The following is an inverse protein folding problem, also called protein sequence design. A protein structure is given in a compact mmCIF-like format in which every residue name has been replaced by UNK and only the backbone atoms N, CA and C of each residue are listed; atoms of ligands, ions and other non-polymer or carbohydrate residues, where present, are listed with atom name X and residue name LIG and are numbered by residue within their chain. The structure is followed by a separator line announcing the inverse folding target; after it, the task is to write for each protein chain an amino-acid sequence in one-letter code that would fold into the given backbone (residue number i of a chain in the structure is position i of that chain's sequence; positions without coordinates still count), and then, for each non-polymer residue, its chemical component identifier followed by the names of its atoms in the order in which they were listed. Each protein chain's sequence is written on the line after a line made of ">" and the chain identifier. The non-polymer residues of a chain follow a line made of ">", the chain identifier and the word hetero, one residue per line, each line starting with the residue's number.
data_IF_516349780309
#
_entry.id   IF_516349780309
#
_cell.length_a   1.000
_cell.length_b   1.000
_cell.length_c   1.000
_cell.angle_alpha   90.00
_cell.angle_beta   90.00
_cell.angle_gamma   90.00
#
_symmetry.space_group_name_H-M   'P 1'
#
loop_
_entity.id
_entity.type
_entity.pdbx_description
1 polymer ?
#
# COMPACT_ATOMS: atom_id res chain seq x y z
N UNK A 1 15.22 -22.79 -14.05
CA UNK A 1 14.42 -22.28 -13.82
C UNK A 1 13.63 -21.02 -15.13
N UNK A 2 12.54 -20.50 -15.08
CA UNK A 2 11.37 -19.87 -15.85
C UNK A 2 11.04 -18.72 -15.43
N UNK A 3 10.62 -17.85 -16.12
CA UNK A 3 11.13 -16.52 -15.80
C UNK A 3 9.22 -15.73 -16.39
N UNK A 4 8.49 -15.04 -15.48
CA UNK A 4 7.09 -14.57 -16.14
C UNK A 4 7.39 -12.97 -15.68
N UNK A 5 7.17 -12.24 -16.89
CA UNK A 5 6.88 -10.55 -16.64
C UNK A 5 5.99 -10.45 -17.61
N UNK A 6 5.65 -9.22 -16.95
CA UNK A 6 5.41 -7.78 -17.61
C UNK A 6 5.67 -6.53 -17.65
N UNK A 7 6.02 -5.53 -18.66
CA UNK A 7 6.61 -4.11 -19.13
C UNK A 7 5.67 -3.58 -19.03
N UNK A 8 5.24 -2.67 -18.81
CA UNK A 8 4.65 -1.35 -19.69
C UNK A 8 4.99 -1.26 -20.69
N UNK A 9 4.27 -0.82 -21.86
CA UNK A 9 5.33 -0.41 -23.18
C UNK A 9 5.70 0.59 -23.25
N UNK A 10 5.34 1.70 -22.56
CA UNK A 10 6.52 3.10 -22.09
C UNK A 10 7.64 2.24 -21.86
N UNK A 11 8.06 1.33 -20.88
CA UNK A 11 9.61 0.87 -20.57
C UNK A 11 9.68 0.23 -21.62
N UNK A 12 9.32 -0.55 -22.26
CA UNK A 12 10.57 -1.41 -23.58
C UNK A 12 11.66 -1.59 -23.40
N UNK A 13 12.21 -0.11 -23.76
CA UNK A 13 13.42 0.09 -23.95
C UNK A 13 14.44 -0.04 -22.39
N UNK A 14 13.37 -0.54 -21.43
CA UNK A 14 14.80 -0.85 -20.11
C UNK A 14 14.42 -2.56 -20.11
N UNK A 15 13.90 -3.00 -20.92
CA UNK A 15 13.94 -4.63 -21.29
C UNK A 15 14.89 -5.17 -20.66
N UNK A 16 16.24 -5.05 -21.20
CA UNK A 16 17.09 -5.84 -20.88
C UNK A 16 17.82 -5.99 -19.42
N UNK A 17 17.47 -4.36 -19.07
CA UNK A 17 17.87 -4.11 -17.57
C UNK A 17 16.89 -4.53 -16.72
N UNK A 18 15.87 -4.64 -16.95
CA UNK A 18 14.92 -5.22 -15.89
C UNK A 18 14.62 -6.80 -15.79
N UNK A 19 15.23 -7.54 -17.26
CA UNK A 19 15.15 -9.21 -17.25
C UNK A 19 16.27 -9.74 -16.38
N UNK A 20 17.37 -8.24 -15.82
CA UNK A 20 18.77 -8.82 -15.16
C UNK A 20 18.60 -7.75 -14.05
N UNK A 21 17.57 -7.43 -13.31
CA UNK A 21 17.05 -7.08 -12.56
C UNK A 21 17.75 -7.12 -11.23
N UNK A 22 18.01 -8.93 -10.66
CA UNK A 22 18.20 -9.59 -9.59
C UNK A 22 20.37 -8.58 -9.75
N UNK A 23 21.03 -8.94 -10.23
CA UNK A 23 22.41 -8.92 -10.87
C UNK A 23 22.41 -6.98 -10.38
N UNK A 24 21.37 -6.00 -11.31
CA UNK A 24 21.29 -5.06 -11.50
C UNK A 24 20.96 -4.54 -10.12
N UNK A 25 20.45 -4.80 -9.21
CA UNK A 25 19.84 -4.40 -7.97
C UNK A 25 21.25 -4.80 -6.68
N UNK A 26 21.94 -5.57 -6.91
CA UNK A 26 22.88 -5.67 -6.07
C UNK A 26 23.97 -4.45 -6.37
N UNK A 27 24.21 -4.32 -7.45
CA UNK A 27 25.33 -3.11 -8.02
C UNK A 27 25.11 -1.85 -7.62
N UNK A 28 23.79 -1.02 -7.91
CA UNK A 28 23.28 0.03 -7.51
C UNK A 28 21.99 -0.19 -7.28
N UNK A 29 22.17 0.11 -5.64
CA UNK A 29 20.78 0.13 -4.66
C UNK A 29 20.64 1.23 -3.79
N UNK A 30 20.16 2.18 -3.67
CA UNK A 30 19.97 2.86 -2.31
C UNK A 30 18.95 1.86 -1.67
N UNK A 31 19.26 1.21 -0.51
CA UNK A 31 17.84 0.82 0.13
C UNK A 31 17.43 1.23 0.80
N UNK A 32 16.14 1.26 1.07
CA UNK A 32 14.98 2.24 2.09
C UNK A 32 14.78 1.37 3.01
N UNK A 33 14.63 -0.45 2.13
CA UNK A 33 13.90 -1.03 3.38
C UNK A 33 14.85 -2.31 3.05
N UNK A 34 15.47 -2.52 4.06
CA UNK A 34 15.61 -4.33 4.13
C UNK A 34 15.18 -5.22 5.24
N UNK A 35 14.05 -5.92 5.63
CA UNK A 35 13.45 -6.69 5.95
C UNK A 35 12.82 -7.56 5.23
N UNK A 36 12.15 -8.09 5.80
CA UNK A 36 11.75 -9.41 4.76
C UNK A 36 10.93 -9.02 3.34
N UNK A 37 11.14 -8.11 2.55
CA UNK A 37 11.17 -7.63 1.50
C UNK A 37 12.07 -6.38 1.32
N UNK A 38 12.65 -6.46 0.62
CA UNK A 38 14.19 -5.58 -0.38
C UNK A 38 13.11 -4.47 -0.77
N UNK A 39 12.97 -3.15 -0.38
CA UNK A 39 12.74 -1.96 -0.95
C UNK A 39 13.75 -0.86 -1.62
N UNK A 40 14.07 -0.63 -3.07
CA UNK A 40 15.16 0.08 -3.14
C UNK A 40 15.04 1.01 -4.16
N UNK A 41 15.61 2.25 -4.01
CA UNK A 41 15.52 2.96 -5.28
C UNK A 41 17.09 2.70 -5.93
N UNK A 42 16.67 2.47 -7.56
CA UNK A 42 17.66 2.63 -8.44
C UNK A 42 17.98 3.36 -9.08
N UNK A 43 18.48 3.48 -10.08
CA UNK A 43 18.94 4.57 -11.27
C UNK A 43 18.66 4.15 -12.26
N UNK A 44 18.24 4.01 -13.13
CA UNK A 44 18.43 3.71 -14.92
C UNK A 44 18.22 4.82 -15.61
N UNK A 45 19.12 4.83 -16.53
CA UNK A 45 19.24 6.05 -17.86
C UNK A 45 18.82 7.24 -16.64
N UNK A 46 19.54 7.85 -15.69
CA UNK A 46 19.23 9.21 -15.15
C UNK A 46 18.52 8.60 -14.26
N UNK A 47 17.20 8.00 -14.39
CA UNK A 47 15.80 8.12 -13.92
C UNK A 47 16.11 7.44 -12.61
N UNK A 48 15.00 7.93 -11.61
CA UNK A 48 14.68 6.88 -10.32
C UNK A 48 13.68 6.09 -10.28
N UNK A 49 13.98 4.93 -9.68
CA UNK A 49 12.55 3.37 -9.95
C UNK A 49 12.51 2.71 -8.18
N UNK A 50 11.75 2.86 -7.98
CA UNK A 50 11.80 2.05 -6.88
C UNK A 50 11.61 0.14 -7.25
N UNK A 51 12.10 -0.74 -6.64
CA UNK A 51 11.88 -2.09 -7.14
C UNK A 51 11.87 -2.63 -5.41
N UNK A 52 10.59 -3.39 -5.78
CA UNK A 52 10.45 -3.92 -4.48
C UNK A 52 10.73 -5.69 -4.63
N UNK A 53 10.95 -6.45 -4.05
CA UNK A 53 12.02 -7.65 -3.87
C UNK A 53 11.09 -8.28 -3.15
N UNK A 54 10.52 -9.24 -3.54
CA UNK A 54 9.80 -10.21 -2.63
C UNK A 54 10.13 -11.59 -2.53
N UNK A 55 10.66 -12.06 -1.50
CA UNK A 55 11.38 -13.29 -1.08
C UNK A 55 10.27 -14.31 -1.39
N UNK A 56 11.20 -15.80 -1.72
CA UNK A 56 10.27 -16.66 -1.51
C UNK A 56 9.04 -17.02 -0.65
N UNK A 57 7.46 -16.99 -0.79
CA UNK A 57 6.74 -17.62 -0.02
C UNK A 57 7.14 -18.85 0.77
N UNK A 58 6.91 -18.86 2.03
CA UNK A 58 6.91 -19.89 2.39
C UNK A 58 6.43 -21.51 2.03
N UNK A 59 6.79 -22.37 2.19
CA UNK A 59 5.77 -23.51 1.91
C UNK A 59 4.47 -23.93 2.73
N UNK A 60 3.65 -24.54 2.39
CA UNK A 60 3.67 -24.74 1.01
C UNK A 60 3.02 -23.46 -0.19
N UNK A 61 2.72 -22.24 0.19
CA UNK A 61 2.79 -21.07 0.02
C UNK A 61 3.29 -20.60 -1.29
N UNK A 62 4.26 -20.95 -1.80
CA UNK A 62 5.33 -21.31 -2.97
C UNK A 62 4.52 -21.78 -3.99
N UNK A 63 4.16 -22.78 -4.09
CA UNK A 63 3.20 -23.71 -4.70
C UNK A 63 2.28 -22.96 -5.27
N UNK A 64 1.05 -22.30 -4.36
CA UNK A 64 -0.15 -22.04 -4.15
C UNK A 64 0.29 -20.95 -4.97
N UNK A 65 1.41 -20.17 -4.69
CA UNK A 65 1.45 -18.70 -5.92
C UNK A 65 2.14 -19.30 -7.05
N UNK A 66 2.58 -20.53 -7.82
CA UNK A 66 3.25 -21.01 -8.85
C UNK A 66 1.84 -21.32 -9.39
N UNK A 67 0.70 -21.69 -8.85
CA UNK A 67 -0.37 -21.71 -9.50
C UNK A 67 -1.74 -21.56 -9.58
N UNK A 68 -1.98 -21.22 -7.89
CA UNK A 68 -3.56 -20.60 -7.79
C UNK A 68 -3.66 -19.35 -7.80
N UNK A 69 -2.46 -18.39 -6.75
CA UNK A 69 -2.76 -17.24 -6.86
C UNK A 69 -1.54 -16.70 -7.16
N UNK A 70 -1.68 -15.05 -7.55
CA UNK A 70 -1.16 -14.41 -8.37
C UNK A 70 -0.26 -13.60 -6.85
N UNK A 71 1.94 -13.54 -7.77
CA UNK A 71 2.42 -13.26 -6.71
C UNK A 71 1.79 -12.07 -6.32
N UNK A 72 2.58 -11.29 -5.28
CA UNK A 72 2.39 -9.79 -4.43
C UNK A 72 2.97 -9.11 -5.72
N UNK A 73 4.12 -9.66 -6.65
CA UNK A 73 4.68 -8.37 -7.34
C UNK A 73 3.55 -7.90 -8.58
N UNK A 74 3.24 -9.17 -9.26
CA UNK A 74 2.05 -9.37 -10.38
C UNK A 74 0.63 -8.42 -9.72
N UNK A 75 0.30 -8.68 -8.16
CA UNK A 75 -1.02 -8.05 -7.86
C UNK A 75 -0.54 -6.29 -7.72
N UNK A 76 0.56 -5.59 -7.16
CA UNK A 76 1.18 -5.01 -7.20
C UNK A 76 1.33 -3.95 -8.48
N UNK A 77 1.48 -4.76 -9.77
CA UNK A 77 1.48 -4.19 -10.63
C UNK A 77 -0.04 -3.63 -11.30
N UNK A 78 -0.72 -4.83 -11.21
CA UNK A 78 -2.10 -5.21 -11.96
C UNK A 78 -3.10 -4.12 -11.09
N UNK A 79 -2.83 -4.08 -9.99
CA UNK A 79 -3.84 -3.25 -9.10
C UNK A 79 -3.56 -1.55 -9.28
N UNK A 80 -2.01 -1.09 -9.67
CA UNK A 80 -1.51 0.07 -10.04
C UNK A 80 -2.30 0.37 -11.28
N UNK A 81 -2.24 -0.31 -12.23
CA UNK A 81 -3.26 -0.17 -13.48
C UNK A 81 -4.20 0.10 -13.00
N UNK A 82 -4.79 -0.65 -12.83
CA UNK A 82 -6.47 -0.29 -12.48
C UNK A 82 -6.64 1.12 -11.41
N UNK A 83 -5.98 1.43 -10.65
CA UNK A 83 -6.28 2.39 -9.47
C UNK A 83 -5.81 3.73 -10.37
N UNK A 84 -4.94 3.66 -11.53
CA UNK A 84 -4.89 4.80 -12.42
C UNK A 84 -6.39 5.01 -13.29
N UNK A 85 -6.54 3.87 -13.68
CA UNK A 85 -7.68 3.99 -14.29
C UNK A 85 -8.91 4.61 -13.56
N UNK A 86 -9.02 4.29 -12.37
CA UNK A 86 -9.53 5.25 -11.55
C UNK A 86 -10.04 6.21 -10.96
N UNK A 87 -8.46 6.69 -11.30
CA UNK A 87 -7.89 8.05 -10.75
C UNK A 87 -7.65 8.49 -9.86
N UNK A 88 -7.31 7.10 -8.88
CA UNK A 88 -6.51 7.28 -8.19
C UNK A 88 -5.13 7.22 -8.38
N UNK A 89 -4.18 8.09 -7.57
CA UNK A 89 -2.87 7.97 -7.55
C UNK A 89 -1.93 7.35 -6.98
N UNK A 90 -1.20 6.67 -8.14
CA UNK A 90 -0.30 5.42 -7.18
C UNK A 90 1.46 5.59 -8.30
N UNK A 91 2.63 5.04 -8.03
CA UNK A 91 3.54 5.40 -8.36
C UNK A 91 3.44 4.45 -9.81
N UNK A 92 3.59 5.17 -10.90
CA UNK A 92 3.79 4.69 -12.13
C UNK A 92 4.19 2.88 -12.09
N UNK A 93 3.33 2.26 -12.65
CA UNK A 93 3.63 0.61 -12.88
C UNK A 93 4.63 0.78 -13.96
N UNK A 94 5.75 0.12 -14.03
CA UNK A 94 7.25 -0.21 -14.71
C UNK A 94 6.81 -1.82 -15.34
N UNK A 95 7.10 -2.98 -14.67
CA UNK A 95 7.51 -4.10 -14.59
C UNK A 95 7.34 -4.69 -13.41
N UNK A 96 6.10 -6.20 -13.61
CA UNK A 96 6.60 -7.20 -12.61
C UNK A 96 7.31 -8.30 -13.23
N UNK A 97 7.96 -8.90 -12.48
CA UNK A 97 9.02 -10.03 -13.16
C UNK A 97 8.65 -11.30 -11.78
N UNK A 98 8.31 -12.37 -11.89
CA UNK A 98 8.04 -13.60 -11.23
C UNK A 98 9.44 -14.76 -11.80
N UNK A 99 9.80 -15.18 -10.70
CA UNK A 99 11.32 -16.62 -11.02
C UNK A 99 10.66 -17.48 -10.68
N UNK A 100 10.60 -18.83 -11.04
CA UNK A 100 10.05 -19.89 -10.85
C UNK A 100 11.29 -20.99 -10.62
N UNK A 101 11.09 -22.35 -10.01
CA UNK A 101 12.13 -23.19 -10.11
C UNK A 101 10.61 -24.25 -9.75
N UNK A 102 10.82 -25.15 -10.10
CA UNK A 102 10.23 -26.33 -10.62
C UNK A 102 8.65 -25.56 -9.81
N UNK A 103 7.73 -25.17 -10.57
CA UNK A 103 7.02 -24.57 -10.56
C UNK A 103 6.53 -23.56 -9.25
N UNK A 104 7.51 -23.91 -8.18
CA UNK A 104 7.48 -23.13 -7.12
C UNK A 104 7.70 -21.56 -6.93
N UNK A 105 6.86 -20.56 -7.08
CA UNK A 105 7.40 -19.06 -7.14
C UNK A 105 8.60 -19.10 -6.27
N UNK A 106 10.06 -18.91 -6.72
CA UNK A 106 10.85 -18.57 -5.62
C UNK A 106 11.15 -16.88 -5.21
N UNK A 107 11.12 -15.93 -5.97
CA UNK A 107 11.32 -14.59 -5.77
C UNK A 107 10.15 -14.06 -6.93
N UNK A 108 9.86 -12.58 -7.00
CA UNK A 108 9.43 -12.09 -7.18
C UNK A 108 9.28 -10.46 -7.37
N UNK A 109 9.50 -9.50 -7.88
CA UNK A 109 9.90 -8.18 -8.20
C UNK A 109 8.84 -7.08 -8.62
N UNK A 110 8.38 -6.07 -8.06
CA UNK A 110 7.57 -5.05 -9.02
C UNK A 110 8.63 -3.81 -8.78
N UNK A 111 8.37 -3.18 -10.04
CA UNK A 111 8.94 -1.84 -10.01
C UNK A 111 8.22 -0.81 -10.96
N UNK A 112 8.29 0.32 -10.55
CA UNK A 112 7.22 1.53 -10.18
C UNK A 112 8.57 2.79 -10.13
N UNK A 113 7.80 3.63 -11.15
CA UNK A 113 9.05 4.99 -11.47
C UNK A 113 8.89 5.62 -9.30
N UNK A 114 9.97 5.96 -9.46
CA UNK A 114 10.10 6.44 -7.92
C UNK A 114 8.87 8.14 -7.74
N UNK A 115 8.43 8.00 -6.97
CA UNK A 115 7.48 9.05 -7.01
C UNK A 115 8.11 10.31 -6.06
N UNK A 116 8.30 11.65 -6.28
CA UNK A 116 8.61 12.82 -5.74
C UNK A 116 7.45 13.41 -4.68
N UNK A 117 7.79 13.29 -3.74
CA UNK A 117 6.86 13.64 -2.33
C UNK A 117 7.79 14.59 -1.37
N UNK A 118 6.28 15.24 -0.61
CA UNK A 118 7.26 15.91 0.13
C UNK A 118 6.66 15.66 2.01
N UNK A 119 6.23 15.12 2.33
CA UNK A 119 5.74 14.56 3.16
C UNK A 119 4.77 13.08 2.86
N UNK A 120 5.07 12.55 4.04
CA UNK A 120 3.90 11.02 4.09
C UNK A 120 2.58 11.71 5.55
N UNK A 121 1.62 10.81 5.43
CA UNK A 121 0.54 10.70 6.54
C UNK A 121 1.18 10.65 7.82
N UNK A 122 2.47 10.00 7.85
CA UNK A 122 2.49 10.11 9.34
C UNK A 122 2.91 11.51 9.79
N UNK A 123 3.48 12.22 9.17
CA UNK A 123 3.84 13.62 9.20
C UNK A 123 2.64 14.33 9.55
N UNK A 124 1.67 14.38 8.28
CA UNK A 124 0.64 14.89 8.79
C UNK A 124 -0.28 14.85 10.02
N UNK A 125 -0.58 13.48 10.51
CA UNK A 125 -1.18 13.07 11.97
C UNK A 125 -0.03 13.66 13.25
N UNK A 126 0.98 13.46 12.95
CA UNK A 126 1.87 14.07 13.83
C UNK A 126 1.64 15.71 14.13
N UNK A 127 1.33 16.37 13.12
CA UNK A 127 0.84 17.55 13.21
C UNK A 127 -0.32 17.88 12.65
N UNK A 128 -1.28 17.49 13.51
CA UNK A 128 -2.73 17.48 13.17
C UNK A 128 -3.48 19.04 13.49
N UNK A 129 -3.92 19.35 12.29
CA UNK A 129 -4.83 20.68 12.81
C UNK A 129 -6.00 20.37 11.68
N UNK A 130 -7.47 20.00 12.71
CA UNK A 130 -8.50 19.58 12.10
C UNK A 130 -9.37 20.85 10.52
N UNK A 131 -8.54 22.10 11.06
CA UNK A 131 -9.09 23.54 10.08
C UNK A 131 -8.46 23.18 8.85
N UNK A 132 -6.85 22.70 8.97
CA UNK A 132 -6.40 22.51 7.83
C UNK A 132 -6.78 22.27 6.29
N UNK A 133 -6.29 22.97 5.13
CA UNK A 133 -6.98 22.60 3.98
C UNK A 133 -6.20 21.21 3.58
N UNK A 134 -5.15 20.35 4.04
CA UNK A 134 -4.19 19.55 4.19
C UNK A 134 -5.31 18.18 4.78
N UNK A 135 -5.82 18.10 6.01
CA UNK A 135 -6.95 17.80 7.01
C UNK A 135 -8.05 17.46 5.55
N UNK A 136 -8.69 18.59 5.07
CA UNK A 136 -9.88 18.25 4.79
C UNK A 136 -9.72 17.44 3.25
N UNK A 137 -8.90 17.92 2.62
CA UNK A 137 -8.15 17.07 1.24
C UNK A 137 -8.14 16.10 1.91
N UNK A 138 -7.69 15.14 2.49
CA UNK A 138 -6.99 14.04 3.43
C UNK A 138 -8.55 12.99 3.54
N UNK A 139 -9.33 13.90 4.13
CA UNK A 139 -10.37 13.67 3.83
C UNK A 139 -11.56 13.39 3.01
N UNK A 140 -11.27 14.09 1.58
CA UNK A 140 -11.84 13.98 0.18
C UNK A 140 -11.57 12.72 -0.15
N UNK A 141 -9.91 12.69 -0.22
CA UNK A 141 -8.97 11.62 -1.27
C UNK A 141 -9.57 10.33 -0.01
N UNK A 142 -9.55 10.22 1.33
CA UNK A 142 -10.16 9.25 1.66
C UNK A 142 -11.61 8.30 1.24
N UNK A 143 -12.30 9.46 1.14
CA UNK A 143 -13.73 8.97 0.94
C UNK A 143 -14.00 8.41 -0.30
N UNK A 144 -13.14 9.17 -1.22
CA UNK A 144 -13.17 8.77 -2.82
C UNK A 144 -12.30 7.37 -2.98
N UNK A 145 -12.01 7.07 -2.48
CA UNK A 145 -11.13 5.50 -2.09
C UNK A 145 -12.61 4.84 -1.96
N UNK A 146 -12.87 5.21 -1.18
CA UNK A 146 -14.71 4.57 -0.60
C UNK A 146 -15.86 4.44 -1.94
N UNK A 147 -15.57 5.53 -2.42
CA UNK A 147 -16.54 5.45 -3.82
C UNK A 147 -16.12 4.64 -4.71
N UNK A 148 -15.13 4.81 -4.93
CA UNK A 148 -14.14 3.83 -6.09
C UNK A 148 -14.20 2.51 -5.43
N UNK A 149 -14.92 2.44 -4.63
CA UNK A 149 -15.17 0.86 -4.31
C UNK A 149 -12.95 0.41 -4.16
N UNK A 150 -12.74 1.06 -3.50
CA UNK A 150 -11.52 0.26 -3.31
C UNK A 150 -11.13 0.52 -1.62
N UNK A 151 -10.99 -0.94 -1.60
CA UNK A 151 -10.48 -1.51 -0.07
C UNK A 151 -9.20 -2.22 0.00
N UNK A 152 -7.94 -0.58 1.11
CA UNK A 152 -6.71 -0.97 1.19
C UNK A 152 -6.60 -1.96 2.06
N UNK A 153 -6.27 -2.90 2.40
CA UNK A 153 -6.71 -4.08 3.30
C UNK A 153 -5.17 -3.34 4.30
N UNK A 154 -4.36 -2.42 4.37
CA UNK A 154 -3.29 -2.37 4.70
C UNK A 154 -3.17 -0.10 4.75
N UNK A 155 -4.01 -0.04 5.14
CA UNK A 155 -4.39 1.45 4.90
C UNK A 155 -4.10 2.55 6.14
N UNK A 156 -2.65 2.53 5.99
CA UNK A 156 -1.29 2.83 7.30
C UNK A 156 -1.21 4.09 6.86
N UNK A 157 -0.96 5.16 7.48
CA UNK A 157 -0.34 6.39 7.35
C UNK A 157 1.04 6.32 6.69
N UNK A 158 1.91 5.19 7.08
CA UNK A 158 3.21 5.23 5.82
C UNK A 158 2.61 4.95 4.46
N UNK A 159 1.57 4.43 4.03
CA UNK A 159 1.34 4.04 3.00
C UNK A 159 0.81 5.20 2.04
N UNK A 160 0.33 6.42 2.49
CA UNK A 160 -0.09 7.28 2.00
C UNK A 160 1.09 8.58 1.40
N UNK A 161 1.54 8.77 0.83
CA UNK A 161 2.42 9.98 0.40
C UNK A 161 2.08 11.21 -0.09
N UNK A 162 2.05 12.06 0.16
CA UNK A 162 1.69 13.63 -0.01
C UNK A 162 2.52 14.36 -0.90
N UNK A 163 2.01 15.32 -1.67
CA UNK A 163 2.63 16.14 -2.66
C UNK A 163 1.86 17.40 -2.57
N UNK A 164 3.25 18.45 -2.15
CA UNK A 164 1.92 20.04 -1.86
C UNK A 164 2.23 20.54 -3.64
N UNK A 165 0.93 20.53 -4.14
CA UNK A 165 0.93 21.38 -5.28
C UNK A 165 0.91 23.31 -4.79
N UNK A 166 0.79 24.11 -5.99
CA UNK A 166 0.29 25.41 -5.49
C UNK A 166 -1.20 25.80 -4.81
N UNK A 167 -1.31 26.90 -4.23
CA UNK A 167 -2.48 27.38 -3.49
C UNK A 167 -2.78 26.32 -2.53
N UNK A 168 -2.52 25.51 -1.54
CA UNK A 168 -3.60 24.91 -0.79
C UNK A 168 -3.80 23.64 -1.50
N UNK A 169 -3.44 22.85 -2.48
CA UNK A 169 -3.47 21.90 -3.58
C UNK A 169 -2.76 20.47 -2.72
N UNK A 170 -3.03 19.32 -2.71
CA UNK A 170 -2.55 18.54 -2.13
C UNK A 170 -2.62 17.36 -3.02
N UNK A 171 -1.60 16.36 -3.59
CA UNK A 171 -2.02 15.16 -4.43
C UNK A 171 -1.46 13.80 -3.28
N UNK A 172 -2.38 12.96 -3.29
CA UNK A 172 -1.93 11.50 -2.54
C UNK A 172 -1.87 10.63 -3.44
N UNK A 173 -0.78 9.92 -3.34
CA UNK A 173 -0.39 8.94 -3.77
C UNK A 173 -0.36 7.39 -2.44
N UNK A 174 -0.86 6.54 -3.17
CA UNK A 174 -1.23 4.88 -2.44
C UNK A 174 -0.14 4.66 -2.74
N UNK A 175 0.73 4.18 -1.80
CA UNK A 175 1.25 2.50 -1.84
C UNK A 175 1.60 1.58 -1.13
N UNK A 176 2.08 0.18 -1.06
CA UNK A 176 1.53 -1.34 -0.87
C UNK A 176 0.64 -1.68 -1.37
N UNK A 177 0.06 -1.48 -2.45
CA UNK A 177 -0.65 -1.77 -3.23
C UNK A 177 -1.29 -3.43 -3.18
N UNK A 178 -0.76 -4.58 -2.93
CA UNK A 178 -0.14 -6.15 -3.42
C UNK A 178 -1.70 -6.42 -2.40
N UNK A 179 -2.36 -5.49 -1.14
CA UNK A 179 -3.62 -6.42 -0.56
C UNK A 179 -4.52 -5.70 -0.86
N UNK A 180 -4.84 -4.74 -1.81
CA UNK A 180 -5.95 -4.02 -2.03
C UNK A 180 -7.25 -5.15 -3.11
N UNK A 181 -8.42 -4.85 -2.10
CA UNK A 181 -9.09 -5.29 -2.90
C UNK A 181 -10.71 -4.52 -3.35
N UNK A 182 -11.33 -4.61 -4.94
CA UNK A 182 -11.94 -4.20 -5.41
C UNK A 182 -13.20 -4.69 -4.77
N UNK A 183 -14.22 -3.67 -4.08
CA UNK A 183 -15.58 -4.05 -3.41
C UNK A 183 -16.04 -3.41 -2.99
N UNK A 184 -17.90 -3.33 -3.10
CA UNK A 184 -18.85 -2.59 -2.76
C UNK A 184 -18.57 -1.88 -0.98
N UNK A 185 -18.10 -0.67 -0.52
CA UNK A 185 -17.58 -0.18 0.19
C UNK A 185 -18.88 0.32 0.82
N UNK A 186 -19.76 -0.67 1.62
CA UNK A 186 -20.49 -0.23 2.68
C UNK A 186 -19.97 -0.03 4.26
N UNK A 187 -20.54 0.40 5.07
CA UNK A 187 -20.42 0.89 6.26
C UNK A 187 -19.02 -0.01 6.89
N UNK A 188 -19.45 -1.71 7.04
CA UNK A 188 -18.57 -2.29 7.86
C UNK A 188 -17.15 -2.68 7.05
N UNK A 189 -17.43 -2.29 6.21
CA UNK A 189 -15.86 -2.31 4.96
C UNK A 189 -15.19 -0.95 5.45
N UNK A 190 -16.26 0.15 5.57
CA UNK A 190 -15.63 1.79 5.55
C UNK A 190 -14.81 1.69 6.79
N UNK A 191 -15.46 0.99 7.89
CA UNK A 191 -14.87 1.10 9.41
C UNK A 191 -13.93 0.51 9.61
N UNK A 192 -13.64 -0.86 8.62
CA UNK A 192 -12.70 -1.88 9.00
C UNK A 192 -11.23 -0.92 8.08
N UNK A 193 -11.35 -0.40 7.01
CA UNK A 193 -10.28 0.32 6.34
C UNK A 193 -10.30 1.46 7.08
N UNK A 194 -10.96 2.50 7.62
CA UNK A 194 -10.31 3.39 8.18
C UNK A 194 -9.99 3.34 9.72
N UNK A 195 -9.96 2.21 10.78
CA UNK A 195 -9.61 1.92 11.81
C UNK A 195 -8.29 1.51 12.19
N UNK A 196 -7.61 1.49 10.84
CA UNK A 196 -6.41 1.57 10.34
C UNK A 196 -5.09 2.54 10.68
N UNK A 197 -6.28 3.56 10.18
CA UNK A 197 -5.40 5.37 9.95
C UNK A 197 -4.90 5.79 10.96
N UNK A 198 -6.38 5.68 12.25
CA UNK A 198 -5.82 6.42 13.53
C UNK A 198 -6.44 5.73 14.67
N UNK A 199 -5.89 5.96 15.96
CA UNK A 199 -6.46 5.69 16.67
C UNK A 199 -7.47 6.61 18.02
N UNK A 200 -6.83 7.79 17.85
CA UNK A 200 -6.68 9.34 18.20
C UNK A 200 -7.99 9.35 18.45
N UNK A 201 -9.06 9.41 19.42
CA UNK A 201 -10.70 9.77 19.55
C UNK A 201 -11.26 11.00 18.98
N UNK A 202 -10.24 11.93 18.96
CA UNK A 202 -10.35 13.36 18.16
C UNK A 202 -10.75 13.38 16.45
N UNK A 203 -9.80 12.59 15.87
CA UNK A 203 -9.81 12.07 14.69
C UNK A 203 -10.57 11.11 13.67
N UNK A 204 -10.66 10.20 14.78
CA UNK A 204 -12.36 9.06 15.02
C UNK A 204 -13.07 9.80 14.32
N UNK A 205 -13.74 10.91 15.62
CA UNK A 205 -14.84 11.40 15.48
C UNK A 205 -14.78 12.43 13.93
N UNK A 206 -13.97 13.24 13.59
CA UNK A 206 -13.66 14.01 12.47
C UNK A 206 -14.28 13.02 11.72
N UNK A 207 -13.24 12.09 11.47
CA UNK A 207 -13.69 11.48 10.11
C UNK A 207 -15.06 10.53 10.17
N UNK A 208 -15.54 9.89 11.26
CA UNK A 208 -17.01 9.24 10.98
C UNK A 208 -17.94 10.51 10.90
N UNK A 209 -17.68 11.94 11.53
CA UNK A 209 -18.79 13.16 11.32
C UNK A 209 -18.50 13.35 9.70
N UNK A 210 -17.22 13.61 9.29
CA UNK A 210 -17.37 13.51 7.61
C UNK A 210 -17.85 12.39 6.68
N UNK A 211 -17.57 11.03 6.86
CA UNK A 211 -18.32 10.47 6.21
C UNK A 211 -20.04 10.52 6.75
N UNK A 212 -20.08 10.54 7.69
CA UNK A 212 -21.85 10.72 7.78
C UNK A 212 -22.16 11.72 6.82
N UNK A 213 -22.27 12.65 7.10
CA UNK A 213 -22.43 14.01 5.70
C UNK A 213 -22.91 13.47 5.06
N UNK A 214 -22.06 12.52 4.09
CA UNK A 214 -21.63 12.30 2.41
C UNK A 214 -22.29 11.07 2.62
N UNK A 215 -22.42 9.73 3.42
CA UNK A 215 -23.24 8.57 3.09
C UNK A 215 -24.59 8.78 3.75
N UNK A 216 -25.26 9.66 3.80
CA UNK A 216 -26.76 9.94 4.27
C UNK A 216 -26.77 9.00 5.84
N UNK A 217 -25.83 8.44 6.45
CA UNK A 217 -26.09 7.40 7.75
C UNK A 217 -26.00 8.80 8.56
N UNK A 218 -26.64 8.23 9.71
CA UNK A 218 -26.62 9.15 10.87
C UNK A 218 -25.07 8.89 11.73
N UNK A 219 -24.97 10.57 12.19
CA UNK A 219 -23.70 10.73 12.68
C UNK A 219 -23.05 9.80 13.94
N UNK A 220 -23.99 9.10 14.81
CA UNK A 220 -24.02 8.57 15.63
C UNK A 220 -23.63 6.82 15.42
N UNK A 221 -24.32 6.61 14.14
CA UNK A 221 -24.32 4.73 13.90
C UNK A 221 -22.41 5.02 13.20
N UNK A 222 -22.07 5.94 12.92
CA UNK A 222 -20.69 6.14 12.13
C UNK A 222 -19.77 5.96 13.39
N UNK A 223 -19.84 6.90 14.47
CA UNK A 223 -19.18 7.35 15.77
C UNK A 223 -18.74 5.91 15.88
N UNK A 224 -20.16 5.08 16.49
CA UNK A 224 -19.78 3.91 17.22
C UNK A 224 -19.12 2.91 16.62
N UNK A 225 -19.97 2.58 15.00
CA UNK A 225 -18.90 1.27 14.31
C UNK A 225 -17.46 1.87 14.40
N UNK A 226 -17.15 3.00 13.94
CA UNK A 226 -15.63 3.19 13.82
C UNK A 226 -15.22 3.26 15.02
N UNK A 227 -15.39 3.74 16.48
CA UNK A 227 -14.81 3.69 17.58
C UNK A 227 -14.51 2.00 18.23
N UNK A 228 -15.52 1.52 17.64
CA UNK A 228 -15.68 -0.24 17.73
C UNK A 228 -14.81 -1.08 16.62
N UNK A 229 -14.70 -0.64 15.44
CA UNK A 229 -13.66 -1.40 14.51
C UNK A 229 -12.22 -0.47 15.16
N UNK A 230 -11.36 0.37 15.60
CA UNK A 230 -10.57 1.31 15.69
C UNK A 230 -10.28 0.30 17.37
N UNK A 231 -11.48 0.09 18.07
CA UNK A 231 -11.07 -0.99 19.55
C UNK A 231 -10.52 -2.30 19.25
N UNK A 232 -11.13 -2.69 18.18
CA UNK A 232 -11.46 -4.70 17.52
C UNK A 232 -9.23 -4.16 17.16
N UNK A 233 -9.41 -3.48 16.15
CA UNK A 233 -7.62 -3.53 15.26
C UNK A 233 -6.48 -2.99 16.32
N UNK A 234 -6.79 -2.22 17.61
CA UNK A 234 -6.01 -2.39 18.67
C UNK A 234 -5.80 -3.30 19.57
N UNK A 235 -7.19 -4.16 19.54
CA UNK A 235 -6.86 -5.61 20.62
C UNK A 235 -6.23 -6.65 20.10
N UNK A 236 -6.17 -6.63 18.43
CA UNK A 236 -5.90 -7.25 17.36
C UNK A 236 -4.38 -7.02 17.45
N UNK A 237 -3.77 -5.65 17.37
CA UNK A 237 -2.34 -5.43 17.33
C UNK A 237 -1.98 -5.44 18.43
N UNK A 238 -2.62 -5.49 19.87
CA UNK A 238 -1.98 -6.13 20.97
C UNK A 238 -1.92 -7.60 21.02
N UNK A 239 -2.42 -8.35 20.70
CA UNK A 239 -2.63 -9.80 20.75
C UNK A 239 -1.07 -9.90 20.30
N UNK A 240 -1.22 -9.84 18.61
CA UNK A 240 -0.70 -10.39 18.15
C UNK A 240 1.75 -9.61 18.61
N UNK A 241 1.24 -8.48 19.29
CA UNK A 241 2.87 -8.29 20.06
C UNK A 241 3.07 -8.86 20.84
N UNK A 242 2.08 -9.55 21.75
CA UNK A 242 1.86 -10.45 22.98
C UNK A 242 2.40 -11.77 22.67
N UNK A 243 2.31 -12.26 21.51
CA UNK A 243 2.26 -13.82 20.95
C UNK A 243 4.29 -13.45 20.25
N UNK A 244 4.21 -12.57 19.66
CA UNK A 244 5.72 -12.46 19.16
C UNK A 244 6.39 -12.52 20.31
N UNK A 245 6.41 -11.56 21.66
CA UNK A 245 7.15 -11.61 22.54
C UNK A 245 6.74 -12.98 22.98
N UNK A 246 5.98 -13.75 23.21
CA UNK A 246 5.96 -15.31 23.71
C UNK A 246 6.94 -16.74 22.88
N UNK A 247 6.37 -16.14 21.28
CA UNK A 247 7.43 -16.97 20.66
C UNK A 247 8.92 -16.71 20.80
N UNK A 248 9.10 -15.37 20.70
CA UNK A 248 10.93 -15.09 20.72
C UNK A 248 11.48 -15.94 22.11
N UNK A 249 10.51 -15.75 23.24
CA UNK A 249 11.37 -16.15 24.41
C UNK A 249 11.50 -17.45 24.89
N UNK A 250 10.53 -18.57 23.79
CA UNK A 250 10.36 -19.48 23.82
C UNK A 250 10.86 -20.56 22.78
N UNK A 251 10.97 -19.49 21.47
CA UNK A 251 12.01 -20.15 20.77
C UNK A 251 13.34 -19.94 20.27
N UNK A 252 14.09 -19.86 21.25
CA UNK A 252 15.35 -19.69 21.26
C UNK A 252 15.74 -20.89 21.87
#
# INVERSE_FOLDING_TARGET
>A
MSLRYEISDKYLHLKDYLLDIKTNIKKNKDVIKDARNLVAIVKIKGKKYVVKSFGSPSFPNNYIYGRLRESKARRSYEYSNILLEKGINVPEPVAHLEFYESFALKESFYISRYYDYDLDAREMFNNFDSDSALWNAFLDFTYNLSKEDVDHRDYTRGNILIKKLKKDRFEFTLIDLNRIKFRNMNLSYCVEFLSKITHDPSQVDLIAKYYSKRSGLYQGQWVQALRGAVAKHENYKARNRYYRKLKQKYLR
#
